data_IF_960888902138
#
_entry.id   IF_960888902138
#
_cell.length_a   1.000
_cell.length_b   1.000
_cell.length_c   1.000
_cell.angle_alpha   90.00
_cell.angle_beta   90.00
_cell.angle_gamma   90.00
#
_symmetry.space_group_name_H-M   'P 1'
#
loop_
_entity.id
_entity.type
_entity.pdbx_description
1 polymer ?
#
# COMPACT_ATOMS: atom_id res chain seq x y z
N UNK A 1 23.69 -20.92 -16.31
CA UNK A 1 24.08 -19.35 -17.57
C UNK A 1 24.02 -20.46 -18.63
N UNK A 2 23.21 -19.96 -19.88
CA UNK A 2 22.36 -20.15 -20.86
C UNK A 2 23.50 -18.95 -21.87
N UNK A 3 24.56 -19.27 -22.75
CA UNK A 3 25.10 -18.48 -23.71
C UNK A 3 24.33 -19.05 -25.30
N UNK A 4 24.47 -19.99 -25.51
CA UNK A 4 23.99 -20.42 -27.32
C UNK A 4 22.65 -19.84 -27.48
N UNK A 5 21.56 -20.22 -26.59
CA UNK A 5 20.31 -20.13 -26.94
C UNK A 5 20.29 -18.86 -26.94
N UNK A 6 20.25 -17.42 -25.83
CA UNK A 6 20.32 -16.25 -26.13
C UNK A 6 21.00 -15.66 -27.17
N UNK A 7 22.38 -16.56 -27.38
CA UNK A 7 22.96 -15.52 -28.53
C UNK A 7 22.11 -15.50 -30.33
N UNK A 8 21.68 -16.92 -30.09
CA UNK A 8 20.36 -17.19 -31.59
C UNK A 8 19.35 -16.47 -31.26
N UNK A 9 18.78 -16.32 -30.53
CA UNK A 9 17.37 -16.16 -29.81
C UNK A 9 17.65 -14.24 -30.68
N UNK A 10 18.94 -13.60 -30.52
CA UNK A 10 19.24 -12.03 -30.12
C UNK A 10 19.48 -12.63 -31.78
N UNK A 11 20.48 -13.12 -32.50
CA UNK A 11 20.70 -12.87 -33.67
C UNK A 11 19.42 -13.33 -34.93
N UNK A 12 18.54 -14.12 -34.39
CA UNK A 12 16.95 -14.33 -35.17
C UNK A 12 16.11 -12.88 -34.96
N UNK A 13 16.19 -12.47 -33.63
CA UNK A 13 15.20 -11.21 -33.95
C UNK A 13 15.68 -9.99 -34.80
N UNK A 14 16.88 -10.03 -34.68
CA UNK A 14 17.75 -8.77 -35.59
C UNK A 14 17.32 -9.12 -37.21
N UNK A 15 17.24 -10.05 -37.73
CA UNK A 15 16.68 -10.80 -38.81
C UNK A 15 15.16 -10.98 -38.76
N UNK A 16 14.38 -9.99 -37.95
CA UNK A 16 12.95 -10.27 -37.97
C UNK A 16 12.60 -10.15 -39.61
N UNK A 17 12.95 -9.10 -40.69
CA UNK A 17 12.51 -8.90 -41.80
C UNK A 17 12.08 -10.30 -42.35
N UNK A 18 12.78 -11.17 -41.94
CA UNK A 18 12.72 -12.58 -42.66
C UNK A 18 12.67 -13.67 -41.95
N UNK A 19 12.73 -13.55 -40.72
CA UNK A 19 12.96 -14.51 -39.61
C UNK A 19 11.53 -14.50 -37.87
N UNK A 20 11.01 -15.62 -38.31
CA UNK A 20 10.46 -15.05 -36.65
C UNK A 20 11.22 -16.35 -36.00
N UNK A 21 11.14 -16.07 -34.73
CA UNK A 21 11.44 -16.29 -33.38
C UNK A 21 10.75 -16.45 -32.17
N UNK A 22 10.37 -17.68 -31.50
CA UNK A 22 9.52 -17.49 -30.57
C UNK A 22 9.70 -18.04 -29.25
N UNK A 23 9.78 -16.70 -28.36
CA UNK A 23 10.50 -17.22 -27.09
C UNK A 23 9.43 -17.28 -25.84
N UNK A 24 8.03 -17.73 -26.76
CA UNK A 24 6.83 -17.75 -25.42
C UNK A 24 5.72 -19.00 -26.20
N UNK A 25 6.09 -20.40 -25.47
CA UNK A 25 4.78 -21.23 -26.15
C UNK A 25 3.67 -21.18 -26.06
N UNK A 26 3.05 -19.98 -24.92
CA UNK A 26 1.65 -18.93 -25.18
C UNK A 26 1.44 -18.42 -26.62
N UNK A 27 2.48 -18.54 -27.57
CA UNK A 27 2.13 -17.67 -28.74
C UNK A 27 2.14 -18.66 -29.76
N UNK A 28 2.23 -19.82 -29.46
CA UNK A 28 2.43 -21.08 -30.39
C UNK A 28 0.71 -20.90 -31.26
N UNK A 29 -0.34 -20.86 -30.84
CA UNK A 29 -1.52 -20.82 -31.42
C UNK A 29 -2.16 -19.84 -32.08
N UNK A 30 -1.48 -18.97 -32.00
CA UNK A 30 -1.59 -17.50 -32.73
C UNK A 30 -0.89 -17.55 -33.95
N UNK A 31 0.30 -17.99 -33.55
CA UNK A 31 1.03 -18.38 -34.95
C UNK A 31 0.50 -19.29 -35.77
N UNK A 32 0.56 -20.13 -35.34
CA UNK A 32 -0.30 -21.40 -36.36
C UNK A 32 -1.49 -20.80 -36.76
N UNK A 33 -2.52 -20.44 -35.98
CA UNK A 33 -3.68 -19.76 -37.03
C UNK A 33 -3.41 -18.84 -37.36
N UNK A 34 -2.33 -17.87 -37.99
CA UNK A 34 -1.74 -17.03 -38.43
C UNK A 34 -1.29 -17.38 -40.14
N UNK A 35 -0.32 -18.33 -39.59
CA UNK A 35 0.19 -19.23 -40.64
C UNK A 35 -0.82 -19.70 -41.52
N UNK A 36 -2.06 -20.75 -40.88
CA UNK A 36 -2.84 -20.96 -41.84
C UNK A 36 -3.65 -20.06 -42.55
N UNK A 37 -3.91 -18.95 -42.06
CA UNK A 37 -4.72 -18.20 -42.82
C UNK A 37 -3.78 -17.43 -44.09
N UNK A 38 -2.76 -17.61 -43.62
CA UNK A 38 -1.36 -16.62 -44.78
C UNK A 38 -0.62 -17.98 -45.17
N UNK A 39 -1.20 -18.40 -46.13
CA UNK A 39 -0.23 -19.46 -46.95
C UNK A 39 1.06 -19.93 -46.15
N UNK A 40 1.20 -19.95 -44.92
CA UNK A 40 1.98 -20.98 -43.67
C UNK A 40 3.32 -19.91 -44.09
N UNK A 41 2.75 -18.88 -44.09
CA UNK A 41 3.69 -17.64 -43.63
C UNK A 41 3.20 -16.29 -42.56
N UNK A 42 4.14 -15.69 -41.91
CA UNK A 42 3.80 -14.75 -41.18
C UNK A 42 4.11 -13.37 -41.62
N UNK A 43 3.42 -11.89 -41.33
CA UNK A 43 3.35 -10.88 -41.55
C UNK A 43 4.52 -10.01 -40.80
N UNK A 44 5.14 -9.10 -41.41
CA UNK A 44 6.23 -8.27 -40.74
C UNK A 44 5.76 -7.84 -39.62
N UNK A 45 4.44 -7.61 -39.05
CA UNK A 45 4.10 -6.90 -38.16
C UNK A 45 4.18 -8.07 -36.82
N UNK A 46 3.89 -9.39 -37.21
CA UNK A 46 3.70 -10.36 -36.77
C UNK A 46 5.52 -10.59 -35.95
N UNK A 47 6.14 -10.73 -36.74
CA UNK A 47 7.76 -10.94 -37.20
C UNK A 47 8.42 -10.16 -36.02
N UNK A 48 7.95 -9.02 -36.34
CA UNK A 48 8.42 -7.61 -35.61
C UNK A 48 8.56 -7.45 -34.11
N UNK A 49 6.39 -8.21 -34.12
CA UNK A 49 6.24 -8.33 -32.65
C UNK A 49 6.89 -9.23 -31.89
N UNK A 50 7.08 -10.22 -32.39
CA UNK A 50 8.18 -11.75 -31.81
C UNK A 50 9.43 -11.47 -31.84
N UNK A 51 9.79 -10.42 -32.71
CA UNK A 51 11.47 -9.78 -32.05
C UNK A 51 11.44 -9.10 -30.82
N UNK A 52 10.43 -8.02 -30.69
CA UNK A 52 10.50 -7.33 -29.44
C UNK A 52 10.26 -8.59 -28.34
N UNK A 53 9.31 -9.40 -28.34
CA UNK A 53 9.62 -10.19 -27.26
C UNK A 53 10.42 -11.05 -26.85
N UNK A 54 11.52 -11.23 -27.78
CA UNK A 54 13.04 -11.97 -28.20
C UNK A 54 13.69 -11.10 -26.87
N UNK A 55 13.80 -9.67 -27.57
CA UNK A 55 14.49 -8.96 -26.82
C UNK A 55 14.01 -8.61 -25.32
N UNK A 56 12.90 -8.71 -25.22
CA UNK A 56 12.49 -8.14 -23.44
C UNK A 56 12.62 -9.79 -22.68
N UNK A 57 12.89 -10.70 -23.53
CA UNK A 57 12.89 -12.13 -22.59
C UNK A 57 14.58 -11.99 -22.50
N UNK A 58 15.54 -11.89 -23.32
CA UNK A 58 16.92 -11.90 -23.11
C UNK A 58 17.50 -10.34 -22.25
N UNK A 59 16.71 -9.75 -22.17
CA UNK A 59 16.88 -8.32 -21.03
C UNK A 59 16.45 -9.11 -19.71
N UNK A 60 15.56 -9.42 -19.92
CA UNK A 60 15.05 -9.98 -18.43
C UNK A 60 15.57 -11.13 -18.10
N UNK A 61 16.42 -11.64 -18.57
CA UNK A 61 17.31 -13.30 -17.71
C UNK A 61 18.66 -12.42 -17.79
N UNK A 62 19.25 -11.22 -18.42
CA UNK A 62 20.46 -10.81 -18.29
C UNK A 62 20.64 -9.88 -17.01
N UNK A 63 19.36 -9.13 -17.05
CA UNK A 63 18.92 -8.31 -15.74
C UNK A 63 18.91 -8.99 -14.49
N UNK A 64 18.52 -10.44 -14.66
CA UNK A 64 18.27 -11.41 -13.23
C UNK A 64 19.49 -11.54 -12.89
N UNK A 65 20.80 -11.76 -14.11
CA UNK A 65 22.37 -12.18 -13.66
C UNK A 65 22.82 -11.20 -13.44
N UNK A 66 22.42 -10.04 -13.93
CA UNK A 66 23.70 -9.15 -13.74
C UNK A 66 23.35 -8.96 -11.78
N UNK A 67 21.67 -8.74 -11.29
CA UNK A 67 21.36 -8.41 -10.43
C UNK A 67 21.77 -9.44 -8.71
N UNK A 68 22.16 -10.59 -9.17
CA UNK A 68 22.45 -11.45 -8.68
C UNK A 68 24.05 -11.78 -8.45
N UNK A 69 24.55 -11.31 -9.43
CA UNK A 69 26.52 -11.49 -9.61
C UNK A 69 26.10 -10.35 -8.72
N UNK A 70 26.29 -8.92 -9.29
CA UNK A 70 26.09 -7.47 -8.31
C UNK A 70 25.79 -7.50 -6.75
N UNK A 71 24.91 -8.53 -6.21
CA UNK A 71 24.95 -8.43 -5.08
C UNK A 71 26.00 -9.34 -4.30
N UNK A 72 26.70 -10.20 -5.16
CA UNK A 72 28.27 -11.06 -4.56
C UNK A 72 29.21 -10.33 -4.88
N UNK A 73 29.09 -9.24 -4.88
CA UNK A 73 30.30 -8.48 -4.80
C UNK A 73 31.17 -8.52 -3.97
N UNK A 74 30.79 -8.22 -2.70
CA UNK A 74 31.29 -8.39 -1.60
C UNK A 74 31.81 -9.39 -0.84
N UNK A 75 30.87 -10.32 -1.11
CA UNK A 75 31.26 -11.77 -0.81
C UNK A 75 33.03 -12.51 -1.87
N UNK A 76 32.82 -12.03 -2.87
CA UNK A 76 33.75 -12.10 -4.23
C UNK A 76 35.29 -11.44 -3.31
N UNK A 77 34.94 -10.54 -3.11
CA UNK A 77 36.16 -9.33 -2.50
C UNK A 77 36.70 -10.03 -1.31
N UNK A 78 36.20 -10.37 -0.30
CA UNK A 78 36.21 -11.02 0.72
C UNK A 78 35.77 -9.85 1.91
N UNK A 79 35.05 -8.86 1.70
CA UNK A 79 34.53 -7.60 2.34
C UNK A 79 33.03 -8.52 3.25
N UNK A 80 32.88 -9.38 2.82
CA UNK A 80 31.68 -10.03 3.88
C UNK A 80 31.78 -11.50 3.45
N UNK A 81 31.43 -12.16 4.81
CA UNK A 81 31.20 -13.59 4.43
C UNK A 81 29.86 -14.36 4.34
N UNK A 82 29.32 -12.92 3.93
CA UNK A 82 27.79 -13.36 3.97
C UNK A 82 27.61 -13.98 2.27
N UNK A 83 26.75 -14.98 1.78
CA UNK A 83 27.09 -15.40 0.09
C UNK A 83 26.62 -14.02 -0.49
N UNK A 84 25.22 -12.83 -0.50
CA UNK A 84 24.95 -12.18 -1.43
C UNK A 84 25.07 -10.65 -0.62
N UNK A 85 24.84 -10.11 -1.11
CA UNK A 85 24.32 -8.46 -0.69
C UNK A 85 23.24 -8.08 -1.08
N UNK A 86 22.88 -7.38 -0.29
CA UNK A 86 20.84 -6.96 -0.26
C UNK A 86 20.88 -6.04 -1.22
N UNK A 87 21.91 -5.06 -2.15
CA UNK A 87 21.75 -4.26 -3.19
C UNK A 87 23.24 -4.49 -4.58
N UNK A 88 22.68 -4.81 -5.27
CA UNK A 88 23.44 -5.12 -6.38
C UNK A 88 24.18 -4.01 -6.83
N UNK A 89 25.61 -4.70 -7.65
CA UNK A 89 25.80 -2.80 -8.31
C UNK A 89 25.30 -2.04 -8.92
N UNK A 90 24.60 -2.86 -9.69
CA UNK A 90 23.77 -2.47 -10.89
C UNK A 90 22.02 -3.04 -10.75
N UNK A 91 21.16 -1.76 -10.12
CA UNK A 91 19.43 -2.60 -10.59
C UNK A 91 18.90 -2.44 -11.39
N UNK A 92 18.92 -3.71 -11.31
CA UNK A 92 17.98 -3.56 -13.33
C UNK A 92 16.64 -4.44 -12.71
N UNK A 93 15.70 -3.48 -13.41
CA UNK A 93 14.18 -3.55 -12.96
C UNK A 93 13.22 -3.89 -14.56
N UNK A 94 12.54 -4.81 -14.20
CA UNK A 94 11.62 -5.28 -15.40
C UNK A 94 10.34 -5.42 -15.23
N UNK A 95 9.61 -4.84 -15.75
CA UNK A 95 8.45 -4.39 -15.55
C UNK A 95 7.40 -4.71 -16.58
N UNK A 96 6.20 -4.97 -16.89
CA UNK A 96 5.62 -5.16 -17.93
C UNK A 96 4.27 -4.02 -17.92
N UNK A 97 4.10 -3.35 -19.08
CA UNK A 97 3.21 -2.23 -19.57
C UNK A 97 1.33 -3.06 -19.35
N UNK A 98 0.91 -2.84 -18.25
CA UNK A 98 -0.41 -3.43 -17.94
C UNK A 98 -1.71 -2.47 -18.58
N UNK A 99 -1.06 -1.35 -18.95
CA UNK A 99 -2.38 -0.02 -18.81
C UNK A 99 -1.69 1.26 -19.71
N UNK A 100 -1.94 1.64 -20.46
CA UNK A 100 -1.71 2.91 -20.95
C UNK A 100 -2.98 4.09 -19.91
N UNK A 101 -2.49 5.14 -19.44
CA UNK A 101 -3.06 5.73 -18.57
C UNK A 101 -3.82 7.24 -19.19
N UNK A 102 -4.86 7.67 -19.16
CA UNK A 102 -5.31 8.95 -19.86
C UNK A 102 -4.20 9.58 -19.53
N UNK A 103 -3.97 10.03 -18.19
CA UNK A 103 -2.86 11.37 -17.85
C UNK A 103 -2.40 10.42 -16.35
N UNK A 104 -1.13 11.25 -16.27
CA UNK A 104 -0.66 11.10 -15.07
C UNK A 104 -1.60 11.78 -13.56
N UNK A 105 -0.42 11.70 -12.87
CA UNK A 105 -1.12 12.85 -11.19
C UNK A 105 -2.21 13.93 -11.91
N UNK A 106 -1.72 14.53 -12.89
CA UNK A 106 -2.03 15.51 -13.48
C UNK A 106 -2.06 15.68 -15.13
N UNK A 107 -3.14 16.31 -15.68
CA UNK A 107 -3.80 16.11 -16.66
C UNK A 107 -2.45 16.38 -18.02
N UNK A 108 -1.44 17.28 -17.74
CA UNK A 108 -0.77 17.18 -18.40
C UNK A 108 1.00 16.61 -18.77
N UNK A 109 0.46 15.73 -17.62
CA UNK A 109 1.68 15.16 -17.75
C UNK A 109 1.27 13.06 -18.30
N UNK A 110 2.09 12.66 -19.42
CA UNK A 110 1.42 11.32 -19.82
C UNK A 110 2.00 10.30 -18.84
N UNK A 111 1.26 8.82 -18.87
CA UNK A 111 1.68 7.72 -17.68
C UNK A 111 1.18 6.81 -18.26
N UNK A 112 1.70 5.60 -17.64
CA UNK A 112 1.37 4.04 -17.92
C UNK A 112 1.29 3.32 -16.81
N UNK A 113 0.70 2.40 -16.48
CA UNK A 113 0.75 1.10 -15.46
C UNK A 113 1.59 0.44 -15.21
N UNK A 114 3.07 -0.30 -15.00
CA UNK A 114 3.48 -1.03 -15.39
C UNK A 114 3.51 -2.16 -13.96
N UNK A 115 3.47 -3.24 -14.30
CA UNK A 115 3.70 -4.41 -13.18
C UNK A 115 4.39 -5.67 -13.23
N UNK A 116 4.89 -6.05 -12.07
CA UNK A 116 6.30 -6.95 -12.06
C UNK A 116 5.62 -8.28 -12.84
N UNK A 117 6.50 -9.24 -12.95
CA UNK A 117 5.74 -10.34 -13.69
C UNK A 117 5.64 -11.23 -12.63
N UNK A 118 5.00 -12.00 -12.82
CA UNK A 118 4.54 -13.66 -11.43
C UNK A 118 4.37 -12.47 -10.41
N UNK A 119 3.62 -11.85 -10.08
CA UNK A 119 3.62 -11.24 -8.55
C UNK A 119 2.35 -12.34 -8.30
N UNK A 120 2.49 -12.81 -6.77
CA UNK A 120 1.89 -13.66 -6.39
C UNK A 120 0.47 -13.34 -5.45
N UNK A 121 1.19 -12.15 -4.31
CA UNK A 121 0.63 -11.67 -3.31
C UNK A 121 -0.58 -10.41 -4.58
N UNK A 122 -2.01 -11.15 -3.71
CA UNK A 122 -3.24 -9.96 -3.93
C UNK A 122 -2.31 -8.56 -3.25
N UNK A 123 -2.56 -7.85 -4.91
CA UNK A 123 -2.18 -6.56 -5.28
C UNK A 123 -3.22 -5.72 -5.84
N UNK A 124 -3.11 -4.38 -5.98
CA UNK A 124 -3.51 -3.51 -7.06
C UNK A 124 -2.94 -4.14 -8.47
N UNK A 125 -1.94 -4.72 -8.47
CA UNK A 125 -1.47 -4.87 -9.42
C UNK A 125 -1.87 -6.63 -10.22
N UNK A 126 -1.98 -7.36 -9.58
CA UNK A 126 -2.94 -8.54 -9.55
C UNK A 126 -4.59 -8.27 -9.64
N UNK A 127 -5.38 -7.13 -9.34
CA UNK A 127 -6.57 -7.25 -9.52
C UNK A 127 -7.39 -7.36 -10.34
N UNK A 128 -8.70 -7.93 -10.35
CA UNK A 128 -9.28 -7.89 -11.48
C UNK A 128 -10.62 -6.83 -11.55
N UNK A 129 -10.66 -5.96 -12.63
CA UNK A 129 -11.81 -5.24 -12.27
C UNK A 129 -13.08 -5.46 -12.99
N UNK A 130 -13.78 -5.97 -12.42
CA UNK A 130 -15.18 -6.70 -12.76
C UNK A 130 -16.25 -5.37 -13.18
N UNK A 131 -16.15 -4.02 -12.97
CA UNK A 131 -16.78 -2.95 -12.95
C UNK A 131 -15.99 -1.72 -12.92
N UNK A 132 -16.91 -0.76 -13.68
CA UNK A 132 -16.45 0.93 -13.58
C UNK A 132 -15.33 1.12 -14.84
N UNK A 133 -15.31 2.95 -15.23
CA UNK A 133 -14.46 3.11 -15.62
C UNK A 133 -12.80 2.59 -15.88
N UNK A 134 -11.96 2.63 -16.43
CA UNK A 134 -10.38 2.92 -16.47
C UNK A 134 -9.76 3.19 -15.74
N UNK A 135 -9.44 2.78 -14.92
CA UNK A 135 -8.30 3.37 -14.03
C UNK A 135 -7.82 3.98 -14.10
N UNK A 136 -7.57 5.77 -13.15
CA UNK A 136 -6.70 6.89 -13.27
C UNK A 136 -5.44 6.46 -12.71
N UNK A 137 -4.42 7.05 -12.60
CA UNK A 137 -3.27 7.46 -12.25
C UNK A 137 -3.44 7.38 -10.63
N UNK A 138 -4.21 8.59 -9.71
CA UNK A 138 -4.39 8.86 -8.54
C UNK A 138 -5.23 7.37 -7.82
N UNK A 139 -6.14 6.55 -9.14
CA UNK A 139 -7.01 5.71 -8.42
C UNK A 139 -5.93 4.44 -8.40
N UNK A 140 -4.99 4.22 -8.93
CA UNK A 140 -4.11 2.96 -8.36
C UNK A 140 -3.34 3.71 -7.30
N UNK A 141 -3.06 4.55 -7.21
CA UNK A 141 -1.94 4.92 -6.07
C UNK A 141 -2.95 4.65 -4.54
N UNK A 142 -4.17 5.73 -4.78
CA UNK A 142 -4.90 5.70 -3.56
C UNK A 142 -5.50 3.91 -3.34
N UNK A 143 -5.83 3.17 -4.32
CA UNK A 143 -6.01 1.78 -3.97
C UNK A 143 -4.71 0.58 -3.13
N UNK A 144 -4.12 1.13 -3.91
CA UNK A 144 -2.29 0.26 -3.02
C UNK A 144 -2.73 1.13 -1.75
N UNK A 145 -2.78 2.35 -1.41
CA UNK A 145 -2.94 2.29 -0.08
C UNK A 145 -3.53 2.00 0.94
N UNK A 146 -4.98 1.94 0.07
CA UNK A 146 -6.39 1.54 1.02
C UNK A 146 -6.19 0.26 1.32
N UNK A 147 -5.65 -0.84 0.34
CA UNK A 147 -5.29 -2.27 0.30
C UNK A 147 -4.29 -2.82 1.13
N UNK A 148 -3.22 -2.20 1.06
CA UNK A 148 -2.00 -2.15 2.39
C UNK A 148 -2.17 -1.62 3.43
N UNK A 149 -3.09 -1.00 3.97
CA UNK A 149 -3.60 -0.63 4.80
C UNK A 149 -4.33 -1.78 5.77
N UNK A 150 -5.65 -1.83 4.79
CA UNK A 150 -6.86 -3.29 5.45
C UNK A 150 -6.23 -4.45 5.89
N UNK A 151 -4.91 -5.04 4.99
CA UNK A 151 -3.86 -6.08 5.22
C UNK A 151 -3.15 -6.31 6.74
N UNK A 152 -3.33 -5.35 7.08
CA UNK A 152 -2.72 -4.95 8.50
C UNK A 152 -3.68 -5.51 9.95
N UNK A 153 -5.27 -5.76 9.47
CA UNK A 153 -6.12 -6.26 10.01
C UNK A 153 -6.52 -7.62 10.07
N UNK A 154 -6.48 -8.53 11.26
CA UNK A 154 -7.26 -9.47 11.29
C UNK A 154 -8.54 -9.97 11.26
N UNK A 155 -9.38 -9.43 11.72
CA UNK A 155 -10.95 -8.75 11.84
C UNK A 155 -11.49 -8.19 10.58
N UNK A 156 -12.79 -8.45 10.71
CA UNK A 156 -13.30 -7.67 9.56
C UNK A 156 -13.10 -6.52 9.14
N UNK A 157 -12.62 -5.46 8.59
CA UNK A 157 -11.97 -4.40 8.17
C UNK A 157 -12.45 -2.95 7.33
N UNK A 158 -12.54 -1.91 6.95
CA UNK A 158 -12.65 -1.22 5.95
C UNK A 158 -11.70 0.09 6.48
N UNK A 159 -11.30 0.44 5.69
CA UNK A 159 -10.27 1.48 5.18
C UNK A 159 -10.99 2.15 4.41
N UNK A 160 -10.62 3.77 4.45
CA UNK A 160 -11.22 4.44 3.60
C UNK A 160 -9.67 5.24 3.35
N UNK A 161 -9.64 5.96 1.89
CA UNK A 161 -8.12 6.65 1.93
C UNK A 161 -8.35 7.70 0.52
N UNK A 162 -8.43 8.59 0.83
CA UNK A 162 -8.19 10.29 0.15
C UNK A 162 -7.30 10.26 0.06
N UNK A 163 -6.97 11.10 -1.13
CA UNK A 163 -5.26 11.15 -1.27
C UNK A 163 -3.94 10.57 -0.69
N UNK A 164 -4.23 8.90 -0.65
CA UNK A 164 -3.27 8.51 -0.68
C UNK A 164 -3.11 8.39 1.13
N UNK A 165 -4.28 8.96 1.93
CA UNK A 165 -4.31 8.46 2.99
C UNK A 165 -5.63 8.14 3.81
N UNK A 166 -5.57 6.94 5.16
CA UNK A 166 -6.46 6.52 5.40
C UNK A 166 -7.25 7.81 5.84
N UNK A 167 -8.35 8.13 5.71
CA UNK A 167 -9.56 8.94 6.51
C UNK A 167 -10.35 8.86 7.18
N UNK A 168 -10.64 7.12 7.41
CA UNK A 168 -11.10 6.09 8.21
C UNK A 168 -11.09 5.43 8.36
N UNK A 169 -10.98 4.70 9.35
CA UNK A 169 -10.58 2.83 9.71
C UNK A 169 -11.42 2.67 10.57
N UNK A 170 -11.89 1.47 10.58
CA UNK A 170 -12.48 0.47 12.00
C UNK A 170 -12.38 -0.90 11.51
N UNK A 171 -12.49 -1.71 12.72
CA UNK A 171 -12.77 -2.92 12.29
C UNK A 171 -13.59 -3.47 13.48
N UNK A 172 -14.86 -4.47 13.26
CA UNK A 172 -15.78 -4.70 13.76
C UNK A 172 -16.19 -6.51 13.71
N UNK A 173 -16.92 -6.84 14.27
CA UNK A 173 -17.93 -8.01 13.85
C UNK A 173 -18.52 -8.37 12.10
N UNK A 174 -18.01 -7.58 11.41
CA UNK A 174 -18.63 -7.23 10.03
C UNK A 174 -17.88 -6.07 9.35
N UNK A 175 -18.26 -6.34 7.74
CA UNK A 175 -17.57 -4.89 7.33
C UNK A 175 -18.70 -4.02 6.79
N UNK A 176 -20.34 -4.69 6.93
CA UNK A 176 -21.01 -3.52 7.04
C UNK A 176 -20.72 -2.36 8.51
N UNK A 177 -20.99 -3.00 9.51
CA UNK A 177 -20.54 -2.09 10.73
C UNK A 177 -19.10 -1.32 10.71
N UNK A 178 -18.11 -2.10 10.32
CA UNK A 178 -16.77 -1.60 9.97
C UNK A 178 -17.03 -0.21 9.07
N UNK A 179 -17.28 -0.53 7.81
CA UNK A 179 -17.56 0.89 7.11
C UNK A 179 -18.35 1.67 7.71
N UNK A 180 -19.43 1.30 8.61
CA UNK A 180 -20.23 2.78 9.07
C UNK A 180 -19.23 3.26 10.06
N UNK A 181 -19.00 2.83 10.46
CA UNK A 181 -17.77 3.36 11.30
C UNK A 181 -16.39 3.94 10.91
N UNK A 182 -15.76 3.41 9.79
CA UNK A 182 -15.05 4.16 9.03
C UNK A 182 -15.63 5.23 8.34
N UNK A 183 -16.82 5.53 7.79
CA UNK A 183 -17.01 6.57 7.12
C UNK A 183 -17.64 7.79 8.61
N UNK A 184 -17.94 7.29 9.83
CA UNK A 184 -17.98 8.35 10.31
C UNK A 184 -16.75 9.12 10.78
N UNK A 185 -15.53 8.64 11.05
CA UNK A 185 -13.97 9.67 11.34
C UNK A 185 -14.29 10.93 10.27
N UNK A 186 -14.48 10.63 8.86
CA UNK A 186 -14.23 12.12 8.46
C UNK A 186 -15.23 11.98 7.24
N UNK A 187 -16.44 11.74 6.90
CA UNK A 187 -17.73 11.74 5.74
C UNK A 187 -17.40 12.37 4.78
N UNK A 188 -16.72 13.45 4.85
CA UNK A 188 -16.47 14.59 3.68
C UNK A 188 -15.45 14.29 3.03
N UNK A 189 -14.20 13.95 3.82
CA UNK A 189 -13.05 13.36 2.61
C UNK A 189 -13.71 11.52 2.32
N UNK A 190 -14.29 11.29 2.90
CA UNK A 190 -14.60 9.94 2.39
C UNK A 190 -15.53 10.12 0.90
N UNK A 191 -16.20 11.25 1.17
CA UNK A 191 -17.03 11.69 -0.15
C UNK A 191 -15.84 11.52 -1.86
N UNK A 192 -15.93 10.52 -2.32
CA UNK A 192 -14.60 10.80 -3.98
C UNK A 192 -13.58 9.71 -3.67
N UNK A 193 -13.46 8.95 -2.14
CA UNK A 193 -12.22 8.32 -1.49
C UNK A 193 -12.84 6.99 -2.48
N UNK A 194 -11.67 5.92 -2.21
CA UNK A 194 -11.31 4.77 -2.01
C UNK A 194 -11.11 3.83 -0.86
N UNK A 195 -12.70 2.88 -1.17
CA UNK A 195 -12.68 1.84 0.40
C UNK A 195 -12.18 0.91 -0.18
N UNK A 196 -11.32 -0.03 1.22
CA UNK A 196 -10.77 -1.38 0.97
C UNK A 196 -11.66 -1.97 2.22
N UNK A 197 -11.57 -3.31 1.77
CA UNK A 197 -12.09 -4.38 2.73
C UNK A 197 -11.32 -5.45 2.28
N UNK A 198 -11.07 -6.60 3.87
CA UNK A 198 -10.22 -7.76 4.06
C UNK A 198 -11.58 -8.74 3.84
N UNK A 199 -12.41 -8.57 4.12
CA UNK A 199 -13.68 -9.83 3.53
C UNK A 199 -14.68 -9.92 2.50
N UNK A 200 -14.91 -10.43 2.19
CA UNK A 200 -15.80 -10.59 0.77
C UNK A 200 -17.19 -9.38 0.64
N UNK A 201 -16.99 -8.69 -0.48
CA UNK A 201 -18.06 -7.65 -0.22
C UNK A 201 -19.36 -8.17 -0.13
N UNK A 202 -20.54 -7.71 0.58
CA UNK A 202 -21.88 -8.26 0.21
C UNK A 202 -22.67 -7.39 0.19
N UNK A 203 -24.23 -7.81 0.07
CA UNK A 203 -25.31 -6.90 -0.76
C UNK A 203 -25.26 -5.93 0.17
N UNK A 204 -25.35 -6.24 1.27
CA UNK A 204 -25.54 -5.16 2.51
C UNK A 204 -24.77 -4.15 2.69
N UNK A 205 -23.61 -4.31 2.69
CA UNK A 205 -22.31 -3.47 2.62
C UNK A 205 -22.10 -2.50 1.39
N UNK A 206 -22.65 -3.18 -0.34
CA UNK A 206 -22.51 -2.97 -1.36
C UNK A 206 -23.81 -1.89 -1.06
N UNK A 207 -24.89 -1.80 -0.76
CA UNK A 207 -25.90 -1.10 -0.44
C UNK A 207 -25.75 0.27 0.39
N UNK A 208 -24.95 0.09 1.36
CA UNK A 208 -24.46 1.00 2.54
C UNK A 208 -24.13 2.28 1.62
N UNK A 209 -22.88 1.80 1.12
CA UNK A 209 -21.80 2.54 0.07
C UNK A 209 -22.82 3.15 -1.12
N UNK A 210 -23.15 2.71 -1.58
CA UNK A 210 -23.84 3.26 -3.13
C UNK A 210 -25.10 4.01 -2.47
N UNK A 211 -25.74 3.64 -1.89
CA UNK A 211 -26.69 4.77 -1.09
C UNK A 211 -26.13 6.04 -0.37
N UNK A 212 -24.88 6.05 0.49
CA UNK A 212 -24.20 7.25 1.01
C UNK A 212 -23.57 7.75 0.59
N UNK A 213 -22.35 7.66 -0.23
CA UNK A 213 -21.97 8.54 -0.61
C UNK A 213 -21.09 8.32 -1.94
N UNK A 214 -20.42 8.96 -3.08
CA UNK A 214 -19.50 8.86 -4.41
C UNK A 214 -18.59 8.27 -3.80
N UNK A 215 -17.95 7.20 -4.84
CA UNK A 215 -17.08 6.39 -4.51
C UNK A 215 -16.86 6.49 -5.79
N UNK A 216 -14.68 6.30 -5.76
CA UNK A 216 -14.05 6.20 -6.84
C UNK A 216 -13.87 4.41 -7.18
N UNK A 217 -13.69 3.83 -6.07
CA UNK A 217 -12.79 2.44 -6.28
C UNK A 217 -13.51 1.61 -4.70
N UNK A 218 -13.74 0.55 -4.94
CA UNK A 218 -13.82 -0.19 -4.01
C UNK A 218 -12.98 -1.62 -4.23
N UNK A 219 -12.20 -2.02 -3.50
CA UNK A 219 -11.34 -3.11 -3.43
C UNK A 219 -11.49 -4.40 -2.25
N UNK A 220 -11.91 -5.84 -2.30
CA UNK A 220 -12.13 -6.34 -1.69
C UNK A 220 -11.43 -7.59 -2.10
N UNK A 221 -11.33 -9.01 -1.38
CA UNK A 221 -10.83 -10.30 -1.75
C UNK A 221 -11.50 -10.90 -2.59
N UNK A 222 -12.77 -10.84 -2.99
CA UNK A 222 -14.51 -10.92 -4.11
C UNK A 222 -15.43 -10.38 -3.28
N UNK A 223 -16.40 -10.67 -3.84
CA UNK A 223 -18.25 -9.90 -4.33
C UNK A 223 -18.71 -11.28 -4.42
N UNK A 224 -20.14 -11.20 -3.77
CA UNK A 224 -21.03 -11.82 -4.01
C UNK A 224 -21.22 -11.33 -5.49
N UNK A 225 -22.23 -11.98 -6.01
CA UNK A 225 -22.89 -11.95 -7.21
C UNK A 225 -24.34 -10.61 -6.83
N UNK A 226 -24.79 -10.73 -5.79
CA UNK A 226 -26.01 -9.67 -5.51
C UNK A 226 -24.74 -8.77 -5.29
N UNK A 227 -23.98 -7.96 -4.65
CA UNK A 227 -23.05 -7.24 -3.99
C UNK A 227 -22.99 -6.65 -5.56
N UNK A 228 -22.67 -7.28 -7.01
CA UNK A 228 -22.10 -6.44 -8.16
C UNK A 228 -23.55 -6.13 -9.08
N UNK A 229 -24.87 -6.72 -8.38
CA UNK A 229 -26.35 -6.26 -8.98
C UNK A 229 -26.01 -5.02 -8.41
N UNK A 230 -26.00 -4.89 -7.09
CA UNK A 230 -26.07 -3.72 -6.65
C UNK A 230 -25.53 -2.33 -6.78
N UNK A 231 -23.71 -2.93 -6.94
CA UNK A 231 -22.77 -1.67 -7.76
C UNK A 231 -23.01 -1.12 -9.00
N UNK A 232 -24.07 -2.34 -9.93
CA UNK A 232 -24.11 -2.18 -11.30
C UNK A 232 -25.13 -0.99 -11.34
N UNK A 233 -25.70 0.01 -10.41
CA UNK A 233 -26.72 0.95 -10.10
C UNK A 233 -25.83 1.92 -10.18
N UNK A 234 -24.83 2.09 -9.94
CA UNK A 234 -23.33 3.14 -10.29
C UNK A 234 -22.10 2.71 -11.06
N UNK A 235 -22.25 3.10 -12.66
CA UNK A 235 -21.63 2.32 -13.28
C UNK A 235 -20.18 2.45 -13.36
N UNK A 236 -20.02 3.95 -13.24
CA UNK A 236 -18.77 4.64 -13.12
C UNK A 236 -17.79 4.17 -11.88
N UNK A 237 -18.59 3.86 -10.81
CA UNK A 237 -17.88 2.97 -9.76
C UNK A 237 -16.90 1.62 -9.85
N UNK A 238 -15.63 2.01 -9.81
CA UNK A 238 -14.98 0.92 -10.22
C UNK A 238 -14.75 -0.19 -9.41
N UNK A 239 -14.84 -1.57 -9.03
CA UNK A 239 -14.83 -2.40 -8.36
C UNK A 239 -13.62 -3.60 -8.49
N UNK A 240 -13.09 -3.30 -7.66
CA UNK A 240 -11.84 -4.42 -8.15
C UNK A 240 -11.46 -5.57 -7.18
N UNK A 241 -11.83 -7.09 -7.92
CA UNK A 241 -11.01 -8.22 -6.55
C UNK A 241 -10.24 -8.71 -6.85
N UNK A 242 -9.31 -8.47 -5.65
CA UNK A 242 -7.98 -8.55 -5.76
C UNK A 242 -7.53 -10.28 -4.90
N UNK A 243 -8.37 -11.42 -4.57
CA UNK A 243 -8.29 -12.23 -4.31
C UNK A 243 -7.47 -12.23 -2.57
N UNK A 244 -7.82 -13.58 -1.72
CA UNK A 244 -7.16 -13.47 -0.85
C UNK A 244 -5.72 -13.20 -0.67
N UNK A 245 -5.51 -12.81 0.67
CA UNK A 245 -3.83 -12.73 0.65
C UNK A 245 -3.22 -14.12 2.01
N UNK A 246 -2.05 -14.38 1.78
CA UNK A 246 -1.51 -14.70 3.16
C UNK A 246 -0.62 -14.13 3.65
N UNK A 247 0.68 -14.26 3.69
CA UNK A 247 1.72 -13.71 4.63
C UNK A 247 2.01 -12.73 3.20
N UNK A 248 2.14 -11.60 3.82
CA UNK A 248 2.90 -10.25 3.09
C UNK A 248 4.50 -10.77 2.34
N UNK A 249 5.16 -11.03 1.08
CA UNK A 249 5.93 -11.14 0.91
C UNK A 249 7.10 -9.94 0.96
N UNK A 250 8.36 -10.32 1.31
CA UNK A 250 9.56 -9.55 1.57
C UNK A 250 9.85 -8.99 -0.41
N UNK A 251 10.41 -7.35 -0.49
CA UNK A 251 9.74 -6.72 -1.56
C UNK A 251 11.14 -5.27 -1.16
N UNK A 252 10.86 -4.64 -2.40
CA UNK A 252 11.51 -3.43 -2.21
C UNK A 252 10.59 -2.53 -2.63
N UNK A 253 11.03 -1.12 -1.70
CA UNK A 253 10.10 -0.08 -1.97
C UNK A 253 10.88 1.18 -2.46
N UNK A 254 10.17 1.95 -3.83
CA UNK A 254 11.54 2.66 -4.56
C UNK A 254 10.70 4.75 -4.10
N UNK A 255 11.89 5.26 -4.57
CA UNK A 255 11.56 6.22 -4.71
C UNK A 255 12.44 7.28 -5.67
N UNK A 256 11.55 7.75 -6.72
CA UNK A 256 12.14 8.38 -7.57
C UNK A 256 12.82 9.78 -7.02
N UNK A 257 13.87 9.91 -6.86
CA UNK A 257 14.61 11.49 -6.64
C UNK A 257 15.53 11.71 -8.23
N UNK A 258 15.30 13.26 -8.65
CA UNK A 258 16.09 13.59 -9.47
C UNK A 258 17.31 12.99 -9.47
N UNK A 259 17.36 12.39 -11.12
CA UNK A 259 18.93 11.95 -11.11
C UNK A 259 19.17 10.52 -10.14
N UNK A 260 18.21 9.92 -9.54
CA UNK A 260 18.53 8.79 -8.98
C UNK A 260 17.08 7.82 -8.15
N UNK A 261 17.51 7.21 -7.44
CA UNK A 261 16.25 5.88 -7.25
C UNK A 261 17.26 5.62 -5.42
N UNK A 262 16.33 5.98 -4.49
CA UNK A 262 15.93 5.42 -3.35
C UNK A 262 15.50 4.41 -3.41
N UNK A 263 16.52 3.17 -2.57
CA UNK A 263 15.61 1.43 -2.98
C UNK A 263 15.63 1.29 -1.22
N UNK A 264 14.46 0.49 -0.45
CA UNK A 264 14.34 0.11 0.82
C UNK A 264 14.03 -1.38 1.01
N UNK A 265 13.69 -1.51 1.67
CA UNK A 265 13.04 -3.12 2.01
C UNK A 265 11.63 -2.38 2.15
N UNK A 266 10.57 -3.45 1.75
CA UNK A 266 9.24 -2.58 2.23
C UNK A 266 8.90 -2.87 3.55
N UNK A 267 8.40 -1.93 4.50
CA UNK A 267 8.26 -1.85 5.70
C UNK A 267 7.02 -2.73 5.98
N UNK A 268 7.53 -4.11 6.45
CA UNK A 268 6.69 -5.08 6.81
C UNK A 268 6.59 -5.64 8.76
N UNK A 269 7.25 -4.32 9.06
CA UNK A 269 7.49 -4.29 10.86
C UNK A 269 6.32 -4.45 11.23
N UNK A 270 5.79 -4.89 12.41
CA UNK A 270 4.56 -4.57 13.09
C UNK A 270 4.67 -5.15 14.70
N UNK A 271 4.96 -4.64 15.72
CA UNK A 271 4.58 -4.84 17.08
C UNK A 271 3.32 -5.57 17.62
N UNK A 272 3.33 -7.09 18.27
CA UNK A 272 2.68 -7.38 19.06
C UNK A 272 2.40 -7.20 19.82
N UNK A 273 1.20 -7.28 20.71
CA UNK A 273 1.28 -6.68 22.53
C UNK A 273 2.18 -7.02 23.40
N UNK A 274 2.78 -8.74 22.99
CA UNK A 274 3.47 -9.12 23.69
C UNK A 274 5.08 -8.29 23.64
N UNK A 275 5.70 -7.04 22.87
CA UNK A 275 6.87 -7.16 22.65
C UNK A 275 6.37 -5.65 22.66
N UNK A 276 5.47 -5.01 23.25
CA UNK A 276 5.14 -3.56 23.91
C UNK A 276 5.60 -3.42 25.15
N UNK A 277 5.94 -2.05 25.28
CA UNK A 277 6.89 -1.71 26.70
C UNK A 277 5.73 -0.71 27.69
N UNK A 278 5.18 -1.10 28.55
CA UNK A 278 4.62 -0.17 29.30
C UNK A 278 5.55 0.90 30.23
N UNK A 279 5.98 1.85 29.52
CA UNK A 279 7.02 2.58 30.32
C UNK A 279 5.99 4.12 31.61
N UNK A 280 5.17 3.87 31.37
CA UNK A 280 3.91 4.41 32.60
C UNK A 280 4.05 3.73 34.04
N UNK A 281 3.96 4.91 35.09
CA UNK A 281 3.03 3.50 36.17
C UNK A 281 2.16 2.97 35.80
N UNK A 282 0.94 3.80 35.58
CA UNK A 282 -0.21 3.07 35.06
C UNK A 282 -0.32 1.97 33.99
N UNK A 283 -0.60 0.92 34.04
CA UNK A 283 -0.65 -0.05 33.10
C UNK A 283 -1.76 0.19 32.24
N UNK A 284 -1.88 -0.27 30.94
CA UNK A 284 -3.23 0.08 30.31
C UNK A 284 -4.34 -0.76 30.47
N UNK A 285 -5.72 -0.54 30.26
CA UNK A 285 -6.60 -1.62 30.37
C UNK A 285 -6.76 -2.31 28.99
N UNK A 286 -7.17 -3.09 29.12
CA UNK A 286 -7.36 -4.37 27.91
C UNK A 286 -7.46 -3.47 26.74
N UNK A 287 -9.01 -2.48 26.95
CA UNK A 287 -9.37 -1.69 25.93
C UNK A 287 -8.55 -0.70 25.49
N UNK A 288 -7.50 -0.06 26.29
CA UNK A 288 -7.06 0.67 25.76
C UNK A 288 -5.57 0.39 24.79
N UNK A 289 -5.10 -1.02 25.52
CA UNK A 289 -4.28 -1.45 24.78
C UNK A 289 -4.48 -1.71 23.65
N UNK A 290 -6.11 -2.55 23.35
CA UNK A 290 -7.10 -3.01 21.60
C UNK A 290 -6.76 -1.87 21.17
N UNK A 291 -7.40 -0.48 21.58
CA UNK A 291 -7.08 0.91 21.10
C UNK A 291 -6.03 1.50 20.21
N UNK A 292 -4.95 1.41 21.52
CA UNK A 292 -3.28 2.07 20.96
C UNK A 292 -3.19 0.71 19.76
N UNK A 293 -3.21 -0.47 19.50
CA UNK A 293 -2.83 -1.42 18.83
C UNK A 293 -3.43 -1.59 17.22
N UNK A 294 -4.63 -0.56 17.37
CA UNK A 294 -5.31 -0.03 16.41
C UNK A 294 -5.15 0.72 15.92
N UNK A 295 -4.48 2.06 16.80
CA UNK A 295 -4.21 3.32 16.32
C UNK A 295 -2.76 3.32 15.75
N UNK A 296 -1.99 1.99 16.42
CA UNK A 296 -0.16 2.56 15.76
C UNK A 296 -0.03 1.19 14.22
N UNK A 297 -1.50 0.13 13.69
CA UNK A 297 -1.50 -0.01 13.14
C UNK A 297 -2.42 0.85 11.86
N UNK A 298 -2.69 1.80 11.96
CA UNK A 298 -3.36 2.36 11.37
C UNK A 298 -2.35 3.70 10.74
N UNK A 299 -1.51 4.31 11.91
CA UNK A 299 -0.82 5.58 11.54
C UNK A 299 0.42 5.05 11.21
N UNK A 300 0.81 3.83 10.88
CA UNK A 300 1.54 3.07 10.00
C UNK A 300 1.77 3.68 8.16
N UNK A 301 0.41 3.65 8.00
CA UNK A 301 -0.28 3.92 6.78
C UNK A 301 -0.77 5.67 6.53
N UNK A 302 -0.42 6.47 7.44
CA UNK A 302 -0.76 7.80 7.48
C UNK A 302 0.72 8.72 7.23
N UNK A 303 0.98 9.62 6.44
CA UNK A 303 1.75 10.27 6.06
C UNK A 303 2.27 11.26 7.29
N UNK A 304 3.90 10.73 7.91
CA UNK A 304 4.31 11.75 8.55
C UNK A 304 4.28 12.85 8.81
N UNK A 305 4.12 14.07 9.55
CA UNK A 305 3.73 13.25 10.70
C UNK A 305 2.67 12.83 11.26
N UNK A 306 2.52 11.48 11.50
CA UNK A 306 0.91 11.34 11.45
C UNK A 306 0.59 11.25 13.45
N UNK A 307 -0.38 11.35 13.42
CA UNK A 307 -1.01 11.50 14.58
C UNK A 307 -2.73 10.61 14.74
N UNK A 308 -2.82 9.71 15.06
CA UNK A 308 -4.07 8.94 14.96
C UNK A 308 -4.98 9.12 16.29
N UNK A 309 -5.84 9.27 16.84
CA UNK A 309 -6.90 9.15 17.31
C UNK A 309 -7.71 8.11 17.68
N UNK A 310 -7.70 7.04 18.11
CA UNK A 310 -9.00 5.82 17.89
C UNK A 310 -9.83 5.20 19.89
N UNK A 311 -11.15 4.76 19.50
CA UNK A 311 -11.53 4.48 20.38
C UNK A 311 -12.24 3.16 20.11
N UNK A 312 -12.58 1.94 20.41
CA UNK A 312 -13.59 1.45 20.16
C UNK A 312 -13.20 0.49 19.29
N UNK A 313 -11.84 0.37 18.65
CA UNK A 313 -11.41 0.27 17.12
C UNK A 313 -12.18 0.56 15.55
N UNK A 314 -12.42 2.00 16.30
CA UNK A 314 -12.77 2.42 15.42
C UNK A 314 -11.72 4.39 15.27
N UNK A 315 -11.23 4.42 14.30
CA UNK A 315 -10.59 6.21 14.20
C UNK A 315 -11.87 7.21 14.75
N UNK A 316 -10.99 8.09 15.50
CA UNK A 316 -11.87 9.33 16.02
C UNK A 316 -11.54 10.61 15.27
N UNK A 317 -9.86 10.58 14.79
CA UNK A 317 -9.17 11.63 14.12
C UNK A 317 -8.21 10.87 13.87
N UNK A 318 -7.78 11.98 12.47
CA UNK A 318 -6.69 11.66 11.46
C UNK A 318 -5.34 13.01 11.65
N UNK A 319 -4.59 13.14 12.08
CA UNK A 319 -3.70 14.05 11.34
C UNK A 319 -2.86 13.68 10.72
N UNK A 320 -2.21 14.29 9.46
CA UNK A 320 -1.10 13.83 8.60
C UNK A 320 -0.85 14.50 7.82
N UNK A 321 0.63 14.08 7.51
CA UNK A 321 1.69 15.25 6.13
C UNK A 321 1.77 16.62 6.69
N UNK A 322 1.93 16.58 8.02
CA UNK A 322 2.25 18.11 9.00
C UNK A 322 3.84 18.28 8.92
N UNK A 323 4.54 19.23 9.08
CA UNK A 323 5.90 19.20 8.97
C UNK A 323 5.87 19.57 10.74
N UNK A 324 4.97 19.35 11.64
CA UNK A 324 5.16 19.49 13.07
C UNK A 324 4.13 18.76 13.74
N UNK A 325 4.42 17.67 14.10
CA UNK A 325 3.52 16.94 15.48
C UNK A 325 2.33 17.34 15.81
N UNK A 326 2.92 18.51 16.50
CA UNK A 326 1.35 19.53 17.40
C UNK A 326 0.86 20.01 16.14
N UNK A 327 0.85 20.04 14.97
CA UNK A 327 -0.60 20.27 13.87
C UNK A 327 -0.85 18.97 13.82
N UNK A 328 -0.13 17.77 13.10
CA UNK A 328 -1.41 16.78 12.84
C UNK A 328 -1.84 16.32 14.41
N UNK A 329 -1.50 16.74 15.66
CA UNK A 329 -2.65 16.61 16.66
C UNK A 329 -3.80 17.18 16.81
N UNK A 330 -3.53 18.74 16.34
CA UNK A 330 -4.78 20.01 16.02
C UNK A 330 -5.62 19.37 15.39
N UNK A 331 -4.92 19.38 14.07
CA UNK A 331 -5.80 18.80 12.71
C UNK A 331 -6.90 17.44 13.02
N UNK A 332 -6.46 16.26 13.98
CA UNK A 332 -7.04 15.29 14.27
C UNK A 332 -8.23 15.94 15.08
N UNK A 333 -7.49 16.80 16.09
CA UNK A 333 -8.81 17.21 17.10
C UNK A 333 -9.67 17.61 16.52
N UNK A 334 -9.46 18.97 15.29
CA UNK A 334 -10.56 19.39 14.86
C UNK A 334 -11.31 18.82 13.75
N UNK A 335 -10.91 17.74 13.01
CA UNK A 335 -11.83 16.62 12.25
C UNK A 335 -12.46 15.89 13.60
N UNK A 336 -12.39 15.87 14.24
CA UNK A 336 -13.02 15.04 15.45
C UNK A 336 -14.02 15.90 16.05
N UNK A 337 -13.62 16.89 16.10
CA UNK A 337 -14.88 17.70 16.77
C UNK A 337 -16.11 18.08 15.77
N UNK A 338 -15.40 18.46 14.27
CA UNK A 338 -16.12 18.70 12.98
C UNK A 338 -17.65 17.40 12.84
N UNK A 339 -16.88 16.57 13.51
CA UNK A 339 -17.95 15.22 13.15
C UNK A 339 -18.72 15.07 14.55
N UNK A 340 -18.65 15.47 16.07
CA UNK A 340 -19.04 15.24 16.73
C UNK A 340 -18.61 14.12 17.18
N UNK A 341 -17.36 14.03 17.13
CA UNK A 341 -16.66 12.74 17.80
C UNK A 341 -15.47 13.45 19.14
N UNK A 342 -15.66 11.97 20.03
CA UNK A 342 -15.06 13.03 21.20
C UNK A 342 -13.53 12.15 21.41
N UNK A 343 -12.53 12.48 21.21
CA UNK A 343 -11.06 12.64 21.75
C UNK A 343 -10.84 12.04 23.11
N UNK A 344 -12.04 12.61 23.78
CA UNK A 344 -11.97 12.36 25.38
C UNK A 344 -12.38 10.62 25.45
N UNK A 345 -10.82 9.75 26.18
CA UNK A 345 -11.07 8.76 26.43
C UNK A 345 -10.55 7.94 25.21
N UNK A 346 -9.84 8.44 24.20
CA UNK A 346 -9.59 8.01 23.24
C UNK A 346 -8.12 7.26 23.35
N UNK A 347 -7.23 6.37 22.63
CA UNK A 347 -5.91 6.30 22.51
C UNK A 347 -5.27 7.14 21.36
N UNK A 348 -4.40 7.52 21.82
CA UNK A 348 -3.03 8.49 20.73
C UNK A 348 -2.28 7.33 19.91
N UNK A 349 -1.81 7.37 18.97
CA UNK A 349 -0.79 7.03 18.25
C UNK A 349 0.37 7.70 17.53
N UNK A 350 1.34 7.81 17.78
CA UNK A 350 2.56 8.91 17.07
C UNK A 350 3.28 7.83 16.23
N UNK A 351 3.51 8.15 14.96
CA UNK A 351 4.41 7.64 14.03
C UNK A 351 6.05 7.76 14.49
N UNK A 352 6.26 8.68 15.23
CA UNK A 352 7.55 8.64 16.23
C UNK A 352 7.61 9.20 17.20
N UNK A 353 8.55 9.42 17.88
CA UNK A 353 8.93 9.81 18.90
C UNK A 353 8.29 11.28 19.58
N UNK A 354 7.90 11.42 20.39
CA UNK A 354 7.50 13.02 20.95
C UNK A 354 9.11 13.99 21.70
N UNK A 355 9.36 14.97 20.60
CA UNK A 355 11.05 15.44 21.07
C UNK A 355 10.86 16.13 22.55
N UNK A 356 9.50 16.45 23.04
CA UNK A 356 8.89 17.10 24.51
C UNK A 356 8.11 16.60 24.92
N UNK A 357 7.87 17.45 25.99
CA UNK A 357 6.75 17.38 26.64
C UNK A 357 5.31 17.50 26.48
N UNK A 358 5.43 19.04 25.64
CA UNK A 358 4.36 19.24 25.43
C UNK A 358 3.42 18.55 24.53
N UNK A 359 3.89 17.44 23.73
CA UNK A 359 2.96 16.55 22.84
C UNK A 359 1.95 15.48 23.56
N UNK A 360 2.51 15.18 24.85
CA UNK A 360 1.83 14.72 25.79
C UNK A 360 1.15 15.69 26.84
N UNK A 361 0.95 16.88 27.34
CA UNK A 361 0.37 17.63 27.44
C UNK A 361 -1.15 18.25 26.99
N UNK A 362 -0.69 18.30 25.21
CA UNK A 362 -1.72 18.63 24.91
C UNK A 362 -2.63 17.01 24.54
N UNK A 363 -2.25 15.79 24.66
CA UNK A 363 -2.57 15.05 24.41
C UNK A 363 -3.79 14.30 26.27
N UNK A 364 -3.02 14.95 26.64
CA UNK A 364 -3.85 14.80 27.92
C UNK A 364 -5.27 15.75 28.19
N UNK A 365 -4.72 17.03 27.88
CA UNK A 365 -5.55 18.16 27.88
C UNK A 365 -6.96 17.66 26.90
N UNK A 366 -6.72 17.38 25.65
CA UNK A 366 -7.60 16.62 24.71
C UNK A 366 -8.37 15.43 25.34
N UNK A 367 -7.98 14.86 26.70
CA UNK A 367 -8.41 13.61 26.70
C UNK A 367 -8.26 12.44 26.35
N UNK A 368 -7.25 12.22 26.26
CA UNK A 368 -6.43 11.28 25.69
C UNK A 368 -6.27 10.41 26.92
N UNK A 369 -5.91 8.87 27.22
CA UNK A 369 -5.72 8.24 28.01
C UNK A 369 -4.42 6.99 27.60
N UNK A 370 -4.51 6.81 26.76
CA UNK A 370 -3.48 6.34 26.90
C UNK A 370 -2.86 6.43 25.05
N UNK A 371 -1.01 6.63 25.32
CA UNK A 371 -0.27 6.70 24.06
C UNK A 371 0.48 5.99 23.86
N UNK A 372 0.25 5.54 22.59
CA UNK A 372 1.54 4.55 21.82
C UNK A 372 2.33 5.01 21.38
N UNK A 373 3.61 4.94 21.16
CA UNK A 373 4.52 5.96 20.32
C UNK A 373 5.84 5.09 19.90
N UNK A 374 6.91 5.44 19.13
CA UNK A 374 8.39 4.41 19.39
C UNK A 374 9.35 4.55 20.59
N UNK A 375 9.00 5.39 21.08
CA UNK A 375 10.41 6.27 22.61
C UNK A 375 11.77 6.37 21.33
N UNK A 376 12.57 6.58 21.90
CA UNK A 376 14.32 6.77 21.26
C UNK A 376 14.68 8.27 21.29
N UNK A 377 14.23 8.85 21.94
CA UNK A 377 14.66 10.65 22.15
C UNK A 377 15.32 10.68 23.49
N UNK A 378 15.91 11.72 23.18
CA UNK A 378 17.05 11.74 24.90
C UNK A 378 16.34 12.19 25.97
N UNK A 379 15.03 13.01 25.13
CA UNK A 379 14.11 13.55 26.74
C UNK A 379 12.76 12.41 26.64
N UNK A 380 12.86 10.60 26.46
CA UNK A 380 12.47 10.33 26.74
C UNK A 380 11.79 10.09 28.83
N UNK A 381 12.60 10.12 29.07
CA UNK A 381 12.61 10.10 31.08
C UNK A 381 11.31 11.64 30.62
N UNK A 382 11.86 12.73 30.37
CA UNK A 382 10.64 13.75 30.06
C UNK A 382 9.34 13.82 30.03
N UNK A 383 9.26 13.26 28.62
CA UNK A 383 8.22 12.30 28.34
C UNK A 383 7.33 11.61 28.71
N UNK A 384 7.64 10.63 29.25
CA UNK A 384 7.33 9.18 30.26
C UNK A 384 6.79 10.32 31.94
N UNK A 385 7.75 10.96 32.51
CA UNK A 385 7.02 11.60 33.65
C UNK A 385 6.07 12.56 33.30
N UNK A 386 6.24 13.41 32.05
CA UNK A 386 4.58 13.94 31.83
C UNK A 386 3.20 13.35 32.01
N UNK A 387 3.43 11.86 31.11
CA UNK A 387 2.72 11.21 30.98
C UNK A 387 1.95 10.37 32.27
N UNK A 388 3.17 10.33 33.50
CA UNK A 388 3.19 9.64 34.84
C UNK A 388 1.81 11.27 35.51
N UNK A 389 2.26 12.01 35.49
CA UNK A 389 1.36 13.55 36.20
C UNK A 389 0.28 13.52 35.47
N UNK A 390 -0.51 13.28 34.37
CA UNK A 390 -1.86 13.16 33.86
C UNK A 390 -2.14 11.51 33.91
N UNK A 391 -1.95 10.94 34.66
CA UNK A 391 -2.31 9.43 34.78
C UNK A 391 -2.48 8.38 33.66
N UNK A 392 -1.55 9.18 32.22
CA UNK A 392 -2.06 8.14 31.37
C UNK A 392 -0.88 7.09 31.38
N UNK A 393 -1.42 5.77 30.36
CA UNK A 393 -0.67 4.96 29.91
C UNK A 393 0.01 5.56 28.86
N UNK A 394 1.31 4.71 28.68
CA UNK A 394 2.67 4.73 27.65
C UNK A 394 2.68 3.68 27.24
N UNK A 395 2.66 3.24 25.69
CA UNK A 395 3.74 2.37 25.32
C UNK A 395 4.57 2.66 24.62
N UNK A 396 5.90 1.82 24.49
CA UNK A 396 6.81 2.14 23.38
C UNK A 396 7.09 0.41 22.08
N UNK A 397 6.93 0.59 21.58
CA UNK A 397 7.12 -0.12 20.03
C UNK A 397 8.59 -0.34 20.02
N UNK A 398 9.16 0.67 20.05
CA UNK A 398 10.89 0.47 19.99
C UNK A 398 11.09 0.29 18.24
N UNK A 399 9.87 0.51 17.31
CA UNK A 399 9.81 0.28 15.97
C UNK A 399 9.00 2.09 15.63
N UNK A 400 9.78 2.83 14.63
CA UNK A 400 8.83 3.85 14.13
C UNK A 400 8.24 3.29 12.75
N UNK A 401 7.72 3.78 11.94
CA UNK A 401 6.89 3.62 10.56
C UNK A 401 6.77 5.07 10.33
N UNK A 402 7.82 5.87 9.65
CA UNK A 402 7.84 6.78 8.91
C UNK A 402 7.11 6.37 7.59
N UNK A 403 6.20 7.40 6.92
CA UNK A 403 5.91 7.11 5.60
C UNK A 403 6.11 8.89 5.14
N UNK A 404 6.69 9.06 4.53
CA UNK A 404 6.88 10.39 3.84
C UNK A 404 5.93 10.57 2.50
N UNK A 405 4.88 11.40 2.49
CA UNK A 405 4.29 11.64 1.03
C UNK A 405 5.38 11.88 -0.23
N UNK A 406 5.53 10.87 -0.54
CA UNK A 406 5.81 10.96 -2.48
C UNK A 406 5.37 12.01 -3.21
N UNK A 407 5.62 13.31 -3.73
CA UNK A 407 4.90 13.51 -4.36
C UNK A 407 5.86 13.33 -5.74
N UNK A 408 5.38 12.12 -6.60
CA UNK A 408 6.23 11.92 -7.20
C UNK A 408 6.26 13.21 -8.69
N UNK A 409 7.68 13.51 -8.01
CA UNK A 409 7.98 15.17 -8.98
C UNK A 409 8.70 14.60 -10.25
#
# INVERSE_FOLDING_TARGET
>A
IDIGGPTMVRSAAKNHKDVAIVVKSSDYDAIIKEMDANEGSLTLATRFDLAIKAFEHTAAYDSMIANYFGSMVPAYHGESKEAAGRFPRTLNLNFIKKQDMRYGENSHQQAAFYIEENVKEASVATATQVQGKALSYNNIADTDAALECVKEFAEPACVIVKHANPCGVAVSNSILDAYDRAYKTDPTSAFGGIIAFNRELDAETAQAIISRQFVEVIIAPSASEEALKITAAKQNVRVLICGQWGERAPGLDFKRVNGGLLVQDRDLGMVGAEELRVVTKRQPTEQELRDALFCWKVAKFVKSNAIVYAKNNMTIGIGAGQMSRVYSAKIAGIKAADEGLEVKGSSMASDAFFPFRDGIDAAAAAGVTCVIQPGGSIRDDEVIAAADEHGLAMLFTAMRHFRHSWSHR
#
